data_IF_681822639609
#
_entry.id   IF_681822639609
#
_cell.length_a   1.000
_cell.length_b   1.000
_cell.length_c   1.000
_cell.angle_alpha   90.00
_cell.angle_beta   90.00
_cell.angle_gamma   90.00
#
_symmetry.space_group_name_H-M   'P 1'
#
loop_
_entity.id
_entity.type
_entity.pdbx_description
1 polymer ?
#
# COMPACT_ATOMS: atom_id res chain seq x y z
N UNK A 1 -46.55 32.68 12.11
CA UNK A 1 -45.41 31.48 13.06
C UNK A 1 -44.65 31.68 11.94
N UNK A 2 -43.10 32.19 11.90
CA UNK A 2 -42.32 31.99 11.06
C UNK A 2 -41.12 30.58 11.75
N UNK A 3 -41.46 29.54 10.73
CA UNK A 3 -40.33 28.41 11.32
C UNK A 3 -38.84 28.77 10.63
N UNK A 4 -38.03 29.25 11.79
CA UNK A 4 -36.89 29.78 11.70
C UNK A 4 -36.19 28.61 10.55
N UNK A 5 -35.83 28.39 9.77
CA UNK A 5 -35.12 27.85 8.94
C UNK A 5 -33.66 27.47 9.58
N UNK A 6 -33.34 26.19 10.47
CA UNK A 6 -31.65 26.16 10.82
C UNK A 6 -30.85 25.68 9.45
N UNK A 7 -30.21 26.73 9.52
CA UNK A 7 -29.43 26.31 8.28
C UNK A 7 -27.92 25.69 8.78
N UNK A 8 -28.18 24.12 8.46
CA UNK A 8 -26.75 23.44 8.18
C UNK A 8 -25.53 23.74 8.61
N UNK A 9 -25.17 23.17 9.42
CA UNK A 9 -23.63 23.27 10.05
C UNK A 9 -23.06 22.04 9.11
N UNK A 10 -23.38 21.32 9.19
CA UNK A 10 -22.73 19.94 8.74
C UNK A 10 -21.68 19.87 7.57
N UNK A 11 -22.23 20.86 6.42
CA UNK A 11 -21.59 20.78 5.18
C UNK A 11 -20.93 21.78 4.89
N UNK A 12 -20.04 22.14 5.74
CA UNK A 12 -18.87 22.85 6.22
C UNK A 12 -17.86 22.24 6.38
N UNK A 13 -18.06 20.95 7.27
CA UNK A 13 -17.14 20.03 7.85
C UNK A 13 -16.27 19.05 6.48
N UNK A 14 -17.35 18.77 5.59
CA UNK A 14 -16.62 17.82 4.92
C UNK A 14 -15.61 18.40 3.79
N UNK A 15 -15.99 20.29 3.29
CA UNK A 15 -15.44 20.61 2.24
C UNK A 15 -14.47 20.50 3.02
N UNK A 16 -13.85 20.81 4.20
CA UNK A 16 -12.25 21.13 4.25
C UNK A 16 -11.46 20.07 4.50
N UNK A 17 -12.25 18.95 5.12
CA UNK A 17 -11.55 17.88 5.22
C UNK A 17 -11.39 17.29 3.50
N UNK A 18 -12.17 17.62 2.25
CA UNK A 18 -11.86 17.24 0.79
C UNK A 18 -10.83 17.86 0.62
N UNK A 19 -10.32 19.32 0.79
CA UNK A 19 -9.24 20.18 0.86
C UNK A 19 -8.29 19.45 1.35
N UNK A 20 -8.13 19.34 2.37
CA UNK A 20 -7.02 18.98 2.86
C UNK A 20 -6.29 17.14 2.16
N UNK A 21 -7.58 16.51 2.23
CA UNK A 21 -7.24 15.24 1.08
C UNK A 21 -6.70 15.65 -0.52
N UNK A 22 -7.02 16.41 -1.10
CA UNK A 22 -6.25 17.27 -2.45
C UNK A 22 -5.07 17.51 -2.13
N UNK A 23 -4.89 18.47 -1.27
CA UNK A 23 -3.60 18.54 -1.04
C UNK A 23 -2.62 17.36 -0.44
N UNK A 24 -2.93 16.14 -0.13
CA UNK A 24 -2.16 15.31 0.45
C UNK A 24 -1.78 14.49 -0.72
N UNK A 25 -2.99 14.25 -1.41
CA UNK A 25 -2.72 13.57 -2.97
C UNK A 25 -1.92 14.14 -3.95
N UNK A 26 -2.07 15.08 -4.08
CA UNK A 26 -0.97 16.54 -4.98
C UNK A 26 0.33 16.46 -4.66
N UNK A 27 0.32 16.06 -2.92
CA UNK A 27 1.57 16.10 -2.28
C UNK A 27 2.42 14.66 -2.83
N UNK A 28 1.25 13.29 -2.84
CA UNK A 28 1.43 12.10 -3.38
C UNK A 28 2.00 12.13 -4.62
N UNK A 29 1.34 12.82 -5.31
CA UNK A 29 1.32 12.71 -6.96
C UNK A 29 3.17 13.09 -7.41
N UNK A 30 3.48 14.36 -6.51
CA UNK A 30 4.62 15.04 -7.01
C UNK A 30 5.81 14.12 -6.86
N UNK A 31 5.44 13.30 -5.47
CA UNK A 31 6.72 12.75 -4.86
C UNK A 31 6.61 11.03 -5.64
N UNK A 32 5.95 11.06 -6.80
CA UNK A 32 5.21 9.26 -7.26
C UNK A 32 6.05 9.46 -8.60
N UNK A 33 6.96 10.52 -9.22
CA UNK A 33 7.04 10.71 -10.68
C UNK A 33 8.67 9.01 -11.03
N UNK A 34 9.32 8.34 -10.34
CA UNK A 34 9.36 7.31 -10.48
C UNK A 34 8.64 6.04 -10.50
N UNK A 35 7.47 6.34 -10.04
CA UNK A 35 6.33 4.89 -10.21
C UNK A 35 5.37 5.55 -11.19
N UNK A 36 5.05 5.57 -12.52
CA UNK A 36 4.25 6.02 -13.83
C UNK A 36 2.81 5.30 -12.94
N UNK A 37 2.63 4.01 -12.88
CA UNK A 37 1.73 3.53 -12.73
C UNK A 37 1.03 3.98 -11.23
N UNK A 38 1.28 4.53 -10.28
CA UNK A 38 0.82 4.54 -8.93
C UNK A 38 0.88 6.41 -9.60
N UNK A 39 1.71 7.06 -10.04
CA UNK A 39 1.12 8.61 -10.50
C UNK A 39 0.58 8.38 -11.23
N UNK A 40 -0.30 7.40 -12.29
CA UNK A 40 -1.64 7.41 -12.82
C UNK A 40 -3.05 7.32 -11.56
N UNK A 41 -2.96 6.65 -10.97
CA UNK A 41 -3.70 6.39 -9.94
C UNK A 41 -3.81 7.25 -9.38
N UNK A 42 -3.13 8.27 -8.52
CA UNK A 42 -2.87 8.89 -7.83
C UNK A 42 -3.83 10.06 -8.67
N UNK A 43 -3.56 10.21 -9.42
CA UNK A 43 -4.36 11.43 -10.55
C UNK A 43 -5.66 11.22 -11.19
N UNK A 44 -6.24 9.96 -11.14
CA UNK A 44 -7.64 9.47 -11.77
C UNK A 44 -8.51 9.81 -10.60
N UNK A 45 -7.88 9.55 -8.90
CA UNK A 45 -8.48 9.49 -7.96
C UNK A 45 -8.68 11.57 -7.40
N UNK A 46 -7.49 11.93 -7.55
CA UNK A 46 -7.77 13.47 -7.46
C UNK A 46 -8.86 13.98 -9.07
N UNK A 47 -9.25 13.47 -9.85
CA UNK A 47 -10.38 13.93 -10.91
C UNK A 47 -11.75 13.28 -10.31
N UNK A 48 -11.49 12.10 -9.87
CA UNK A 48 -12.96 11.40 -9.14
C UNK A 48 -13.47 12.24 -8.00
N UNK A 49 -12.49 13.14 -7.10
CA UNK A 49 -12.93 13.79 -6.01
C UNK A 49 -13.56 15.20 -6.46
N UNK A 50 -12.96 15.65 -7.61
CA UNK A 50 -13.02 16.52 -8.45
C UNK A 50 -14.72 16.61 -8.50
N UNK A 51 -14.97 15.35 -9.48
CA UNK A 51 -16.40 14.99 -10.02
C UNK A 51 -17.44 14.29 -8.73
N UNK A 52 -17.06 14.18 -7.93
CA UNK A 52 -17.80 13.95 -6.60
C UNK A 52 -18.86 15.20 -6.10
N UNK A 53 -17.47 16.05 -5.62
CA UNK A 53 -17.75 17.35 -5.37
C UNK A 53 -19.08 18.60 -6.00
N UNK A 54 -18.93 17.90 -7.17
CA UNK A 54 -19.80 18.31 -8.46
C UNK A 54 -21.07 17.75 -7.97
N UNK A 55 -21.36 16.36 -7.39
CA UNK A 55 -22.54 15.87 -7.78
C UNK A 55 -23.58 16.37 -6.86
N UNK A 56 -24.87 15.92 -7.30
CA UNK A 56 -26.36 16.82 -6.44
C UNK A 56 -26.93 16.03 -5.66
N UNK A 57 -27.13 14.81 -6.03
CA UNK A 57 -27.94 13.46 -5.87
C UNK A 57 -26.50 12.48 -4.75
N UNK A 58 -27.35 11.44 -4.10
CA UNK A 58 -26.69 10.44 -3.29
C UNK A 58 -25.36 11.24 -3.10
N UNK A 59 -25.35 11.95 -2.12
CA UNK A 59 -23.76 12.74 -1.34
C UNK A 59 -23.39 11.73 -0.62
N UNK A 60 -23.88 10.99 0.33
CA UNK A 60 -23.36 10.53 1.22
C UNK A 60 -22.62 9.41 0.51
N UNK A 61 -23.32 8.63 -0.23
CA UNK A 61 -22.90 7.23 -1.23
C UNK A 61 -21.53 8.01 -1.84
N UNK A 62 -21.59 9.27 -2.49
CA UNK A 62 -20.24 9.54 -3.19
C UNK A 62 -19.18 9.79 -2.46
N UNK A 63 -20.03 10.74 -1.24
CA UNK A 63 -18.71 11.09 -0.35
C UNK A 63 -17.67 9.74 0.21
N UNK A 64 -18.55 8.95 0.73
CA UNK A 64 -17.84 7.59 0.86
C UNK A 64 -17.00 6.86 -0.12
N UNK A 65 -16.98 6.89 -1.28
CA UNK A 65 -16.31 6.29 -2.66
C UNK A 65 -15.12 7.50 -2.02
N UNK A 66 -15.33 8.53 -2.55
CA UNK A 66 -13.79 9.75 -2.49
C UNK A 66 -12.87 9.72 -1.05
N UNK A 67 -13.86 9.12 0.30
CA UNK A 67 -13.03 8.74 1.38
C UNK A 67 -12.25 7.59 1.03
N UNK A 68 -12.76 6.71 0.66
CA UNK A 68 -12.13 4.97 0.14
C UNK A 68 -11.20 5.31 -0.98
N UNK A 69 -11.74 6.34 -2.34
CA UNK A 69 -10.43 6.00 -3.29
C UNK A 69 -9.48 6.74 -2.34
N UNK A 70 -9.83 7.87 -1.55
CA UNK A 70 -8.34 8.54 -0.70
C UNK A 70 -7.06 7.72 0.13
N UNK A 71 -8.39 6.59 0.93
CA UNK A 71 -7.33 6.20 1.73
C UNK A 71 -6.97 4.87 0.85
N UNK A 72 -7.07 4.44 -0.27
CA UNK A 72 -6.60 3.48 -0.81
C UNK A 72 -5.09 3.68 -1.51
N UNK A 73 -5.34 5.17 -1.86
CA UNK A 73 -4.27 5.81 -2.67
C UNK A 73 -3.46 5.74 -1.58
N UNK A 74 -3.44 6.19 -0.82
CA UNK A 74 -2.69 6.81 0.67
C UNK A 74 -1.80 5.24 1.12
N UNK A 75 -2.54 3.90 0.73
CA UNK A 75 -2.09 2.64 1.39
C UNK A 75 -1.72 2.25 0.58
N UNK A 76 -1.41 2.22 -0.97
CA UNK A 76 -0.58 2.34 -2.28
C UNK A 76 0.51 2.84 -1.84
N UNK A 77 0.45 4.11 -1.88
CA UNK A 77 1.24 5.17 -1.04
C UNK A 77 2.67 4.22 -0.34
N UNK A 78 1.96 4.20 0.96
CA UNK A 78 2.37 4.14 2.34
C UNK A 78 3.60 2.89 1.97
N UNK A 79 3.02 1.85 1.42
CA UNK A 79 3.13 0.53 0.44
C UNK A 79 4.59 0.30 0.17
N UNK A 80 4.59 1.10 -0.93
CA UNK A 80 5.12 1.24 -2.34
C UNK A 80 5.95 2.59 -2.50
N UNK A 81 6.27 3.36 -1.50
CA UNK A 81 6.57 3.81 -1.58
C UNK A 81 8.50 3.78 -1.32
N UNK A 82 9.45 2.50 -0.71
CA UNK A 82 10.15 2.27 -0.86
C UNK A 82 10.76 1.45 -2.09
N UNK A 83 9.82 1.18 -2.69
CA UNK A 83 10.52 0.43 -3.98
C UNK A 83 10.72 1.38 -5.05
N UNK A 84 12.59 1.54 -4.60
CA UNK A 84 13.10 2.53 -5.40
C UNK A 84 13.13 2.55 -6.93
N UNK A 85 13.09 1.47 -7.61
CA UNK A 85 13.18 1.26 -9.23
C UNK A 85 12.11 0.63 -9.39
N UNK A 86 11.62 -0.29 -9.26
CA UNK A 86 10.46 -0.85 -9.39
C UNK A 86 9.05 -1.60 -8.67
N UNK A 87 8.09 -1.96 -8.89
CA UNK A 87 7.20 -2.79 -8.07
C UNK A 87 7.91 -4.21 -8.94
N UNK A 88 7.01 -4.86 -7.62
CA UNK A 88 6.87 -6.24 -8.08
C UNK A 88 6.19 -6.30 -9.10
N UNK A 89 5.77 -7.28 -9.74
CA UNK A 89 4.97 -7.57 -11.24
C UNK A 89 3.27 -7.69 -10.63
N UNK A 90 3.32 -8.94 -9.68
CA UNK A 90 1.83 -8.75 -8.99
C UNK A 90 1.27 -7.86 -8.72
N UNK A 91 2.08 -6.76 -7.57
CA UNK A 91 1.51 -5.49 -6.85
C UNK A 91 1.37 -4.62 -8.00
N UNK A 92 2.08 -4.63 -9.22
CA UNK A 92 2.32 -3.54 -10.46
C UNK A 92 1.09 -4.00 -11.40
N UNK A 93 0.40 -5.13 -11.70
CA UNK A 93 -0.20 -5.71 -12.37
C UNK A 93 -1.67 -5.19 -11.08
N UNK A 94 -1.60 -5.11 -9.67
CA UNK A 94 -2.67 -4.82 -9.06
C UNK A 94 -3.24 -3.05 -9.26
N UNK A 95 -2.21 -2.57 -9.08
CA UNK A 95 -1.71 -1.01 -9.30
C UNK A 95 -2.78 -0.64 -10.88
N UNK A 96 -2.72 -1.33 -12.14
CA UNK A 96 -3.26 -1.21 -12.78
C UNK A 96 -4.51 -1.54 -13.11
N UNK A 97 -4.39 -2.61 -12.28
CA UNK A 97 -6.65 -3.17 -12.17
C UNK A 97 -6.82 -1.70 -11.52
N UNK A 98 -6.12 -1.81 -10.67
CA UNK A 98 -7.26 -0.18 -9.85
C UNK A 98 -6.82 0.83 -10.72
N UNK A 99 -6.01 1.19 -11.32
CA UNK A 99 -6.16 2.52 -12.36
C UNK A 99 -7.31 2.14 -13.25
N UNK A 100 -7.36 1.31 -13.62
CA UNK A 100 -8.63 0.76 -14.67
C UNK A 100 -10.13 1.17 -14.14
N UNK A 101 -10.36 0.48 -13.11
CA UNK A 101 -12.02 0.99 -12.07
C UNK A 101 -11.79 2.30 -11.50
N UNK A 102 -10.87 3.12 -11.58
CA UNK A 102 -10.97 4.28 -11.06
C UNK A 102 -11.09 4.97 -12.48
N UNK A 103 -10.59 4.70 -13.56
CA UNK A 103 -11.34 5.02 -14.79
C UNK A 103 -13.27 4.80 -15.39
N UNK A 104 -13.43 3.82 -14.86
CA UNK A 104 -14.73 3.84 -14.86
C UNK A 104 -15.29 4.19 -14.10
N UNK A 105 -15.07 4.63 -12.67
CA UNK A 105 -15.99 5.70 -11.51
C UNK A 105 -15.95 6.90 -12.06
N UNK A 106 -14.65 7.20 -13.05
CA UNK A 106 -14.67 8.59 -13.45
C UNK A 106 -15.78 8.65 -14.54
N UNK A 107 -15.86 7.81 -15.42
CA UNK A 107 -16.69 8.06 -16.70
C UNK A 107 -18.39 8.24 -15.84
N UNK A 108 -18.34 7.57 -15.16
CA UNK A 108 -19.92 7.19 -14.09
C UNK A 108 -19.92 8.38 -13.67
N UNK A 109 -19.16 9.34 -13.09
CA UNK A 109 -19.21 10.44 -12.56
C UNK A 109 -19.66 11.37 -13.50
N UNK A 110 -18.89 11.37 -14.29
CA UNK A 110 -18.79 12.38 -15.53
C UNK A 110 -20.65 12.28 -15.82
N UNK A 111 -20.92 11.11 -16.39
CA UNK A 111 -22.58 10.78 -16.61
C UNK A 111 -23.36 11.43 -15.95
N UNK A 112 -23.10 10.87 -14.34
CA UNK A 112 -23.86 11.32 -13.32
C UNK A 112 -24.25 13.49 -13.28
N UNK A 113 -22.96 13.42 -13.32
CA UNK A 113 -22.93 14.94 -13.48
C UNK A 113 -23.39 16.17 -14.59
N UNK A 114 -23.95 15.21 -15.54
CA UNK A 114 -24.68 15.45 -17.09
C UNK A 114 -26.32 15.58 -16.44
N UNK A 115 -26.22 14.61 -15.92
CA UNK A 115 -28.11 14.11 -15.51
C UNK A 115 -28.67 14.94 -15.01
N UNK A 116 -30.04 15.61 -16.28
CA UNK A 116 -30.92 16.59 -15.98
C UNK A 116 -31.64 16.15 -14.13
N UNK A 117 -32.57 16.92 -13.73
CA UNK A 117 -33.15 16.89 -12.33
C UNK A 117 -34.38 15.86 -12.43
N UNK A 118 -34.79 15.77 -13.91
CA UNK A 118 -36.01 14.68 -13.79
C UNK A 118 -35.34 13.31 -14.20
N UNK A 119 -34.35 13.30 -14.76
CA UNK A 119 -32.93 11.86 -14.99
C UNK A 119 -33.05 11.44 -14.23
N UNK A 120 -32.36 12.52 -12.89
CA UNK A 120 -31.50 11.80 -11.22
C UNK A 120 -32.32 11.20 -10.66
N UNK A 121 -34.09 12.47 -10.82
CA UNK A 121 -35.33 11.75 -9.66
C UNK A 121 -35.30 9.76 -10.50
N UNK A 122 -35.71 10.12 -11.12
CA UNK A 122 -36.15 8.69 -12.43
C UNK A 122 -35.02 7.35 -11.53
N UNK A 123 -33.86 7.93 -11.99
CA UNK A 123 -32.44 6.97 -11.66
C UNK A 123 -31.93 6.70 -10.52
N UNK A 124 -32.44 7.36 -9.17
CA UNK A 124 -32.19 8.29 -7.94
C UNK A 124 -31.53 6.39 -7.44
N UNK A 125 -32.39 5.23 -7.49
CA UNK A 125 -32.14 3.89 -6.73
C UNK A 125 -30.92 3.43 -7.50
N UNK A 126 -31.12 3.46 -9.07
CA UNK A 126 -29.36 2.73 -9.96
C UNK A 126 -28.73 3.56 -9.75
N UNK A 127 -28.50 4.81 -9.66
CA UNK A 127 -27.18 5.18 -9.32
C UNK A 127 -26.75 5.02 -7.74
N UNK A 128 -27.34 4.64 -7.12
CA UNK A 128 -27.17 4.50 -5.98
C UNK A 128 -27.08 3.43 -5.79
N UNK A 129 -27.38 1.87 -6.14
CA UNK A 129 -26.73 0.66 -6.04
C UNK A 129 -25.54 0.52 -7.30
N UNK A 130 -25.50 1.72 -8.15
CA UNK A 130 -23.82 2.07 -9.20
C UNK A 130 -22.84 2.13 -7.90
N UNK A 131 -23.15 3.44 -7.26
CA UNK A 131 -21.74 3.96 -6.33
C UNK A 131 -21.79 3.05 -5.37
N UNK A 132 -22.88 1.92 -4.53
CA UNK A 132 -22.59 0.77 -3.65
C UNK A 132 -21.67 -0.20 -4.09
N UNK A 133 -21.78 -0.31 -5.22
CA UNK A 133 -21.47 -1.51 -6.22
C UNK A 133 -19.80 -0.94 -6.54
N UNK A 134 -19.82 0.39 -6.85
CA UNK A 134 -18.43 0.61 -7.03
C UNK A 134 -17.60 0.86 -5.82
N UNK A 135 -17.82 1.04 -3.92
CA UNK A 135 -17.46 0.80 -3.03
C UNK A 135 -17.12 -0.71 -2.94
N UNK A 136 -18.00 -1.64 -3.21
CA UNK A 136 -17.42 -2.96 -2.89
C UNK A 136 -16.20 -3.26 -4.08
N UNK A 137 -16.10 -2.81 -5.22
CA UNK A 137 -15.23 -2.95 -6.58
C UNK A 137 -14.10 -2.82 -5.47
N UNK A 138 -13.94 -1.34 -5.27
CA UNK A 138 -12.91 -0.55 -4.75
C UNK A 138 -11.94 -1.42 -3.61
N UNK A 139 -13.04 -1.74 -2.13
CA UNK A 139 -12.81 -2.52 -0.96
C UNK A 139 -11.71 -4.16 -1.97
N UNK A 140 -12.97 -4.83 -2.69
CA UNK A 140 -12.23 -6.15 -3.56
C UNK A 140 -10.75 -5.66 -3.70
N UNK A 141 -10.57 -4.63 -4.81
CA UNK A 141 -9.57 -4.30 -5.41
C UNK A 141 -8.23 -4.20 -4.27
N UNK A 142 -8.43 -3.68 -3.56
CA UNK A 142 -7.65 -3.26 -2.06
C UNK A 142 -6.88 -4.03 -1.25
N UNK A 143 -8.11 -5.50 -1.14
CA UNK A 143 -8.15 -7.21 -0.99
C UNK A 143 -7.17 -7.21 -1.48
N UNK A 144 -7.14 -7.19 -2.77
CA UNK A 144 -6.43 -8.23 -3.91
C UNK A 144 -5.29 -7.26 -4.00
N UNK A 145 -4.73 -6.11 -4.36
CA UNK A 145 -3.97 -5.39 -3.70
C UNK A 145 -2.39 -5.27 -2.78
N UNK A 146 -3.03 -5.69 -1.32
CA UNK A 146 -2.46 -6.05 0.10
C UNK A 146 -2.19 -7.81 -0.02
N UNK A 147 -3.17 -8.49 -0.96
CA UNK A 147 -2.54 -10.13 -0.79
C UNK A 147 -1.68 -10.16 -1.93
N UNK A 148 -1.17 -9.57 -2.85
CA UNK A 148 0.12 -9.41 -3.78
C UNK A 148 0.85 -8.87 -3.50
N UNK A 149 0.84 -7.97 -2.55
CA UNK A 149 2.07 -7.19 -1.62
C UNK A 149 2.45 -8.18 -0.72
N UNK A 150 1.65 -8.60 -0.11
CA UNK A 150 1.95 -9.49 1.16
C UNK A 150 2.85 -10.84 0.70
N UNK A 151 2.50 -11.42 -0.01
CA UNK A 151 2.28 -12.56 -1.24
C UNK A 151 4.16 -12.36 -2.33
N UNK A 152 4.48 -10.98 -2.68
CA UNK A 152 5.36 -10.27 -2.93
C UNK A 152 6.50 -10.37 -1.98
N UNK A 153 6.69 -9.80 -0.80
CA UNK A 153 7.54 -9.61 0.60
C UNK A 153 7.49 -11.08 0.81
N UNK A 154 6.66 -12.31 0.79
CA UNK A 154 6.97 -13.30 1.75
C UNK A 154 7.98 -14.31 0.27
N UNK A 155 7.61 -13.63 -1.30
CA UNK A 155 8.42 -14.21 -1.96
C UNK A 155 9.83 -13.92 -2.15
N UNK A 156 10.12 -12.59 -1.79
CA UNK A 156 11.49 -11.83 -1.42
C UNK A 156 12.39 -12.42 0.12
N UNK A 157 11.51 -13.13 0.86
CA UNK A 157 11.91 -13.46 2.35
C UNK A 157 12.32 -15.04 1.99
N UNK A 158 11.68 -15.79 1.20
CA UNK A 158 11.84 -16.94 0.61
C UNK A 158 13.49 -17.17 0.09
N UNK A 159 13.51 -15.97 -1.29
CA UNK A 159 14.48 -15.77 -1.89
C UNK A 159 16.16 -15.37 -1.68
N UNK A 160 15.61 -14.62 -0.63
CA UNK A 160 17.25 -14.02 0.81
C UNK A 160 17.36 -15.04 1.58
N UNK A 161 16.41 -15.92 1.95
CA UNK A 161 16.74 -17.26 3.17
C UNK A 161 17.76 -18.11 2.02
N UNK A 162 16.97 -18.50 0.75
CA UNK A 162 17.62 -19.59 0.00
C UNK A 162 19.07 -19.13 -0.21
N UNK A 163 19.11 -17.69 -0.92
CA UNK A 163 20.38 -17.17 -0.75
C UNK A 163 21.60 -17.01 0.07
N UNK A 164 20.89 -16.56 1.16
CA UNK A 164 21.80 -16.80 2.23
C UNK A 164 21.98 -18.18 2.82
N UNK A 165 21.32 -19.23 2.34
CA UNK A 165 21.99 -20.57 2.78
C UNK A 165 22.81 -21.42 1.81
N UNK A 166 23.00 -20.31 0.64
CA UNK A 166 23.46 -20.77 -0.72
C UNK A 166 25.08 -20.34 -0.20
N UNK A 167 25.14 -19.07 0.28
CA UNK A 167 26.52 -18.67 0.67
C UNK A 167 26.98 -18.74 2.01
N UNK A 168 25.89 -19.47 3.15
CA UNK A 168 26.55 -20.14 3.82
C UNK A 168 27.36 -21.69 3.47
N UNK A 169 26.57 -22.33 2.36
CA UNK A 169 26.96 -23.56 1.95
C UNK A 169 28.69 -23.30 1.36
N UNK A 170 28.49 -22.20 0.82
CA UNK A 170 29.79 -21.73 0.03
C UNK A 170 30.63 -21.39 0.96
N UNK A 171 30.13 -20.78 1.92
CA UNK A 171 31.57 -20.59 2.83
C UNK A 171 32.07 -21.34 3.85
N UNK A 172 30.76 -22.64 4.01
CA UNK A 172 31.42 -23.80 4.76
C UNK A 172 32.21 -24.80 3.55
N UNK A 173 32.23 -25.03 2.30
CA UNK A 173 33.01 -25.23 1.23
C UNK A 173 34.48 -25.15 1.30
N UNK A 174 34.64 -23.48 1.33
CA UNK A 174 35.62 -22.61 1.30
C UNK A 174 36.21 -23.12 2.49
N UNK A 175 36.07 -22.98 3.81
CA UNK A 175 36.37 -23.51 4.94
C UNK A 175 37.23 -25.18 4.44
N UNK A 176 36.39 -26.02 4.28
CA UNK A 176 36.84 -27.38 4.17
C UNK A 176 37.19 -27.81 2.74
N UNK A 177 38.14 -26.80 1.88
CA UNK A 177 39.23 -26.83 0.92
C UNK A 177 40.14 -26.98 1.36
N UNK A 178 41.29 -27.88 1.30
CA UNK A 178 42.94 -27.81 1.51
C UNK A 178 42.98 -26.42 0.65
N UNK A 179 44.70 -26.19 0.87
CA UNK A 179 45.42 -24.79 1.03
C UNK A 179 45.64 -24.74 -0.42
N UNK A 180 46.12 -25.90 -0.93
CA UNK A 180 46.55 -26.01 -2.24
C UNK A 180 45.40 -25.77 -3.63
N UNK A 181 44.27 -26.32 -3.22
CA UNK A 181 42.98 -25.73 -3.64
C UNK A 181 42.37 -24.54 -3.43
N UNK A 182 42.89 -23.55 -2.54
CA UNK A 182 41.84 -22.76 -2.00
C UNK A 182 42.96 -21.18 -2.54
N UNK A 183 44.55 -22.15 -2.87
CA UNK A 183 45.49 -20.83 -3.71
C UNK A 183 45.12 -21.16 -5.26
N UNK A 184 44.57 -22.30 -5.11
CA UNK A 184 44.31 -22.30 -7.15
C UNK A 184 42.91 -21.92 -7.50
N UNK A 185 41.70 -21.41 -6.71
CA UNK A 185 40.93 -21.16 -6.72
C UNK A 185 40.93 -19.46 -6.64
N UNK A 186 42.12 -18.55 -5.60
CA UNK A 186 42.09 -17.69 -5.99
C UNK A 186 43.18 -17.61 -7.25
N UNK A 187 44.25 -18.14 -7.57
CA UNK A 187 44.43 -17.65 -9.23
C UNK A 187 43.52 -17.53 -10.06
N UNK A 188 42.45 -18.54 -10.65
CA UNK A 188 41.56 -18.51 -10.95
C UNK A 188 40.61 -17.25 -11.22
N UNK A 189 40.31 -16.83 -9.96
CA UNK A 189 39.35 -15.41 -9.28
C UNK A 189 40.50 -14.59 -10.04
N UNK A 190 41.48 -14.11 -10.04
CA UNK A 190 42.48 -13.29 -10.15
C UNK A 190 42.60 -13.44 -11.68
N UNK A 191 43.12 -14.21 -12.21
CA UNK A 191 42.68 -14.03 -13.66
C UNK A 191 41.53 -13.95 -14.60
N UNK A 192 40.14 -14.10 -14.09
CA UNK A 192 39.35 -13.76 -14.19
C UNK A 192 38.97 -12.33 -14.01
N UNK A 193 38.79 -11.71 -13.28
CA UNK A 193 39.43 -10.19 -12.70
C UNK A 193 40.59 -9.33 -13.93
N UNK A 194 41.29 -9.94 -14.46
CA UNK A 194 42.16 -9.02 -15.04
C UNK A 194 41.23 -8.98 -16.61
N UNK A 195 40.80 -10.19 -16.69
CA UNK A 195 40.28 -10.46 -18.23
C UNK A 195 38.96 -9.44 -18.52
N UNK A 196 38.38 -8.43 -17.30
CA UNK A 196 37.29 -8.10 -17.63
C UNK A 196 36.13 -8.77 -17.39
N UNK A 197 36.15 -10.45 -17.44
CA UNK A 197 34.75 -11.01 -17.59
C UNK A 197 34.10 -11.00 -16.23
N UNK A 198 34.43 -10.20 -15.19
CA UNK A 198 33.63 -10.01 -14.00
C UNK A 198 33.57 -8.24 -13.65
N UNK A 199 33.02 -7.63 -13.78
CA UNK A 199 32.80 -6.09 -13.10
C UNK A 199 31.32 -7.03 -11.97
N UNK A 200 31.11 -7.96 -12.03
CA UNK A 200 30.22 -8.18 -10.81
C UNK A 200 30.79 -9.23 -9.56
N UNK A 201 32.17 -9.45 -9.54
CA UNK A 201 32.66 -9.38 -8.35
C UNK A 201 33.11 -8.85 -7.35
N UNK A 202 33.29 -7.72 -7.68
CA UNK A 202 33.18 -6.32 -6.65
C UNK A 202 31.84 -6.17 -5.95
N UNK A 203 31.13 -6.12 -6.65
CA UNK A 203 29.79 -5.86 -6.67
C UNK A 203 29.26 -6.73 -4.68
N UNK A 204 29.59 -7.84 -5.16
CA UNK A 204 29.58 -9.36 -4.34
C UNK A 204 30.05 -8.80 -3.01
N UNK A 205 31.35 -8.16 -3.15
CA UNK A 205 32.04 -8.17 -1.78
C UNK A 205 32.13 -6.77 -1.15
N UNK A 206 31.48 -6.02 -1.83
CA UNK A 206 30.85 -4.53 -1.20
C UNK A 206 29.42 -4.63 -0.30
N UNK A 207 28.66 -5.71 -0.94
CA UNK A 207 27.41 -5.83 -0.57
C UNK A 207 27.72 -6.56 0.84
N UNK A 208 28.55 -7.18 1.27
CA UNK A 208 28.58 -7.12 2.93
C UNK A 208 29.11 -6.77 3.68
N UNK A 209 28.62 -5.44 3.32
CA UNK A 209 29.21 -4.08 4.31
C UNK A 209 27.80 -2.91 4.68
N UNK A 210 26.92 -3.37 3.79
CA UNK A 210 25.86 -2.21 4.25
C UNK A 210 24.34 -2.84 4.61
N UNK A 211 23.98 -3.75 5.19
CA UNK A 211 22.65 -4.09 5.60
C UNK A 211 22.89 -4.97 7.38
N UNK A 212 22.71 -3.77 8.29
CA UNK A 212 22.85 -4.56 9.61
C UNK A 212 21.78 -5.45 9.65
N UNK A 213 22.38 -6.38 10.62
CA UNK A 213 21.23 -7.60 10.75
C UNK A 213 20.23 -7.23 10.94
N UNK A 214 19.22 -7.30 10.58
CA UNK A 214 17.67 -7.15 10.90
C UNK A 214 17.53 -8.38 11.95
N UNK A 215 17.37 -8.15 13.26
CA UNK A 215 17.16 -9.08 14.52
C UNK A 215 16.26 -10.30 13.91
N UNK A 216 16.23 -11.38 13.99
CA UNK A 216 15.31 -12.79 13.27
C UNK A 216 14.20 -12.57 14.40
N UNK A 217 13.53 -11.78 15.06
CA UNK A 217 12.67 -12.39 16.24
C UNK A 217 12.09 -13.43 16.07
N UNK A 218 12.06 -14.65 16.38
CA UNK A 218 11.85 -16.45 15.82
C UNK A 218 10.59 -15.85 16.90
N UNK A 219 9.51 -15.65 16.13
CA UNK A 219 8.12 -15.58 17.33
C UNK A 219 7.88 -17.47 16.47
N UNK A 220 7.29 -18.15 16.76
CA UNK A 220 6.49 -19.34 16.11
C UNK A 220 5.13 -19.23 15.60
N UNK A 221 4.92 -19.12 14.81
CA UNK A 221 3.86 -19.01 14.04
C UNK A 221 2.67 -20.23 14.73
N UNK A 222 1.97 -20.20 15.24
CA UNK A 222 1.26 -21.39 15.45
C UNK A 222 -0.18 -21.03 15.09
N UNK A 223 -0.41 -22.22 13.93
CA UNK A 223 -1.65 -22.69 13.34
C UNK A 223 -2.44 -22.71 14.10
N UNK A 224 -3.78 -22.02 14.21
CA UNK A 224 -5.08 -22.44 14.98
C UNK A 224 -6.11 -22.30 13.95
N UNK A 225 -6.16 -23.48 12.88
CA UNK A 225 -7.45 -23.49 12.24
C UNK A 225 -8.55 -24.35 13.05
N UNK A 226 -9.50 -23.25 13.45
CA UNK A 226 -10.84 -23.99 13.66
C UNK A 226 -11.71 -22.60 14.17
N UNK A 227 -12.88 -22.38 13.47
CA UNK A 227 -14.24 -23.27 13.45
C UNK A 227 -14.69 -22.20 12.66
N UNK A 228 -15.38 -23.04 12.21
CA UNK A 228 -16.80 -22.54 11.33
C UNK A 228 -18.19 -22.19 12.63
N UNK A 229 -18.95 -20.93 12.29
CA UNK A 229 -20.15 -21.56 12.75
C UNK A 229 -20.98 -20.20 13.76
N UNK A 230 -21.89 -19.70 12.76
CA UNK A 230 -23.97 -19.28 13.56
C UNK A 230 -23.39 -17.54 13.93
N UNK A 231 -24.25 -17.03 12.97
CA UNK A 231 -25.28 -16.01 12.95
C UNK A 231 -26.30 -15.31 14.46
N UNK A 232 -25.65 -13.87 14.72
CA UNK A 232 -26.79 -12.92 14.86
C UNK A 232 -27.31 -12.54 16.52
N UNK A 233 -27.61 -11.62 17.13
CA UNK A 233 -27.47 -10.31 16.83
C UNK A 233 -27.67 -9.72 18.42
N UNK A 234 -27.00 -8.39 18.46
CA UNK A 234 -27.80 -7.27 19.20
C UNK A 234 -27.31 -6.73 20.35
N UNK A 235 -26.92 -5.66 20.67
CA UNK A 235 -27.10 -4.57 21.60
C UNK A 235 -26.33 -4.21 23.03
N UNK A 236 -25.23 -3.14 23.31
CA UNK A 236 -25.47 -2.33 24.31
C UNK A 236 -24.20 -2.67 25.50
N UNK A 237 -23.38 -1.89 26.18
CA UNK A 237 -23.61 -0.68 26.50
C UNK A 237 -21.85 -0.46 26.93
N UNK A 238 -21.63 0.41 26.52
CA UNK A 238 -20.95 1.42 27.37
C UNK A 238 -20.55 1.55 28.88
N UNK A 239 -19.21 1.72 29.27
CA UNK A 239 -18.46 2.13 30.33
C UNK A 239 -17.18 1.97 29.64
N UNK A 240 -16.61 3.22 30.28
CA UNK A 240 -15.95 3.84 31.02
C UNK A 240 -15.12 3.93 32.20
N UNK A 241 -13.87 4.05 31.55
CA UNK A 241 -12.62 4.07 32.93
C UNK A 241 -11.29 4.47 32.53
N UNK A 242 -10.92 5.67 33.21
CA UNK A 242 -10.19 6.59 33.22
C UNK A 242 -8.54 5.84 33.65
N UNK A 243 -7.74 6.55 33.05
CA UNK A 243 -6.61 6.80 33.80
C UNK A 243 -5.41 5.47 34.62
N UNK A 244 -4.55 5.15 33.42
CA UNK A 244 -3.16 5.11 34.11
C UNK A 244 -2.68 6.16 33.09
N UNK A 245 -1.62 7.07 34.24
CA UNK A 245 -0.33 8.01 33.33
C UNK A 245 0.97 7.28 34.58
N UNK A 246 1.84 7.47 33.77
CA UNK A 246 3.42 8.03 33.74
C UNK A 246 4.15 6.83 33.55
N UNK A 247 5.64 7.03 32.89
CA UNK A 247 7.02 6.92 33.21
C UNK A 247 7.59 5.35 32.45
N UNK A 248 8.24 5.66 31.96
CA UNK A 248 9.74 6.33 31.66
C UNK A 248 10.37 5.95 30.63
N UNK A 249 11.65 7.76 30.48
CA UNK A 249 11.66 8.17 29.42
C UNK A 249 13.36 7.16 29.10
N UNK A 250 13.97 6.81 27.87
CA UNK A 250 15.53 6.93 27.84
C UNK A 250 16.10 5.49 27.69
N UNK A 251 16.04 5.37 26.45
CA UNK A 251 17.74 4.62 26.24
C UNK A 251 18.45 4.98 24.62
N UNK A 252 18.15 6.30 24.28
CA UNK A 252 19.20 6.52 23.61
C UNK A 252 20.82 6.88 24.21
N UNK A 253 22.10 5.92 23.70
CA UNK A 253 23.20 6.23 23.75
C UNK A 253 23.82 4.62 23.65
N UNK A 254 24.05 4.45 22.41
CA UNK A 254 25.21 3.41 22.38
C UNK A 254 25.23 3.63 20.55
N UNK A 255 25.93 3.84 19.74
CA UNK A 255 26.86 3.83 18.76
C UNK A 255 27.90 5.40 18.41
N UNK A 256 28.92 5.19 19.35
CA UNK A 256 30.09 5.83 18.81
C UNK A 256 31.31 5.38 19.48
N UNK A 257 31.14 4.52 19.11
CA UNK A 257 32.89 4.13 18.71
C UNK A 257 33.61 3.70 17.50
#
# INVERSE_FOLDING_TARGET
MLSRMRRTRSTRITSDAYAVTKVTLKAIQASTDACAPLKSVVSAVIVVLELIEKVKSNKKECEHIAERSAELVQDIWRHTKHFNVALPTEVEKSVVKIEKLFKEIKIFFEELNKENILERIARQDRNKNQVDEYGRLLDEAMLHFNTNLELSIYRLHVEFAAADQKRHAAVLAVSQMSESERLQLLTQIRGDVHMGKHAIVSAGIFFFRYYPAMPISASPLRTQISGIGHVFPRTLSRLGSKAVSSMSLSLEAFVLR
#
